data_IF_307411451481
#
_entry.id   IF_307411451481
#
_cell.length_a   1.000
_cell.length_b   1.000
_cell.length_c   1.000
_cell.angle_alpha   90.00
_cell.angle_beta   90.00
_cell.angle_gamma   90.00
#
_symmetry.space_group_name_H-M   'P 1'
#
loop_
_entity.id
_entity.type
_entity.pdbx_description
1 polymer ?
#
# COMPACT_ATOMS: atom_id res chain seq x y z
N UNK A 1 8.56 7.37 -53.48
CA UNK A 1 8.79 8.74 -53.99
C UNK A 1 8.12 9.40 -54.48
N UNK A 2 7.77 10.80 -54.03
CA UNK A 2 8.73 11.46 -52.25
C UNK A 2 7.55 11.78 -51.02
N UNK A 3 7.73 11.55 -50.00
CA UNK A 3 7.14 12.38 -49.29
C UNK A 3 7.03 13.85 -48.99
N UNK A 4 5.41 13.91 -48.02
CA UNK A 4 5.16 14.93 -48.13
C UNK A 4 5.09 15.34 -46.82
N UNK A 5 6.43 15.97 -46.36
CA UNK A 5 6.86 16.20 -44.53
C UNK A 5 7.69 17.74 -44.77
N UNK A 6 7.36 18.25 -45.64
CA UNK A 6 7.98 19.66 -45.06
C UNK A 6 7.35 21.05 -45.02
N UNK A 7 5.84 21.54 -45.55
CA UNK A 7 5.42 22.43 -45.94
C UNK A 7 4.56 23.24 -44.78
N UNK A 8 4.54 22.54 -43.49
CA UNK A 8 3.39 23.15 -42.22
C UNK A 8 4.38 23.81 -41.45
N UNK A 9 5.63 23.63 -41.13
CA UNK A 9 7.05 24.66 -40.59
C UNK A 9 6.72 25.92 -40.78
N UNK A 10 6.55 26.13 -42.46
CA UNK A 10 7.13 27.33 -42.80
C UNK A 10 6.64 28.62 -42.44
N UNK A 11 5.02 28.15 -42.74
CA UNK A 11 3.91 29.34 -42.28
C UNK A 11 3.72 29.67 -40.94
N UNK A 12 4.43 28.93 -40.19
CA UNK A 12 4.04 29.26 -38.65
C UNK A 12 5.48 30.16 -38.39
N UNK A 13 6.71 30.73 -39.36
CA UNK A 13 7.66 31.07 -39.15
C UNK A 13 7.04 32.47 -40.22
N UNK A 14 6.58 32.43 -41.24
CA UNK A 14 5.95 33.49 -41.78
C UNK A 14 5.16 34.51 -41.16
N UNK A 15 4.43 33.93 -40.47
CA UNK A 15 2.98 34.86 -39.27
C UNK A 15 3.90 35.35 -38.42
N UNK A 16 4.40 34.70 -37.81
CA UNK A 16 5.49 35.17 -36.29
C UNK A 16 6.48 36.67 -36.99
N UNK A 17 7.08 36.28 -38.03
CA UNK A 17 7.62 37.39 -38.68
C UNK A 17 7.22 38.53 -39.07
N UNK A 18 5.72 38.42 -39.66
CA UNK A 18 4.88 39.33 -39.83
C UNK A 18 4.23 40.22 -38.47
N UNK A 19 3.87 39.44 -37.46
CA UNK A 19 3.84 39.82 -36.31
C UNK A 19 4.86 40.57 -35.34
N UNK A 20 6.00 39.73 -35.50
CA UNK A 20 7.19 40.53 -35.38
C UNK A 20 7.67 41.74 -35.77
N UNK A 21 7.08 42.56 -37.25
CA UNK A 21 7.85 43.03 -38.21
C UNK A 21 6.85 44.82 -37.40
N UNK A 22 5.23 43.62 -37.09
CA UNK A 22 4.23 45.33 -36.65
C UNK A 22 4.71 45.56 -35.19
N UNK A 23 5.16 44.85 -34.60
CA UNK A 23 5.34 44.99 -33.29
C UNK A 23 6.85 46.01 -33.42
N UNK A 24 7.70 45.56 -34.33
CA UNK A 24 8.96 46.53 -34.49
C UNK A 24 8.61 47.89 -34.81
N UNK A 25 8.00 47.57 -35.72
CA UNK A 25 6.97 49.23 -36.55
C UNK A 25 6.37 49.71 -35.88
N UNK A 26 5.67 49.57 -34.92
CA UNK A 26 4.71 50.45 -33.62
C UNK A 26 5.53 50.84 -32.79
N UNK A 27 6.88 50.21 -32.06
CA UNK A 27 7.54 50.57 -31.27
C UNK A 27 8.92 51.34 -32.10
N UNK A 28 9.28 51.83 -33.45
CA UNK A 28 9.62 52.98 -33.72
C UNK A 28 8.98 54.47 -34.20
N UNK A 29 8.12 54.23 -34.39
CA UNK A 29 6.62 55.10 -34.36
C UNK A 29 6.81 55.85 -32.99
N UNK A 30 6.90 55.22 -31.63
CA UNK A 30 7.31 55.33 -30.48
C UNK A 30 8.39 56.94 -30.15
N UNK A 31 9.24 56.63 -30.99
CA UNK A 31 10.46 57.37 -31.13
C UNK A 31 10.24 59.01 -32.01
N UNK A 32 9.05 59.09 -32.12
CA UNK A 32 8.15 60.49 -32.88
C UNK A 32 7.56 61.24 -31.59
N UNK A 33 7.66 62.05 -31.39
CA UNK A 33 7.41 62.85 -30.16
C UNK A 33 5.63 63.35 -30.62
N UNK A 34 5.32 63.46 -32.25
CA UNK A 34 4.04 63.96 -32.48
C UNK A 34 3.41 62.73 -32.42
N UNK A 35 3.64 61.13 -32.75
CA UNK A 35 2.61 60.53 -32.64
C UNK A 35 2.78 59.62 -31.23
N UNK A 36 3.26 60.05 -30.53
CA UNK A 36 2.89 60.23 -28.92
C UNK A 36 2.37 60.67 -28.75
N UNK A 37 2.05 61.91 -28.75
CA UNK A 37 1.50 62.88 -28.36
C UNK A 37 -0.31 62.61 -28.85
N UNK A 38 -0.19 62.25 -30.05
CA UNK A 38 -1.59 61.68 -30.65
C UNK A 38 -2.39 60.44 -29.53
N UNK A 39 -1.77 59.36 -29.56
CA UNK A 39 -1.97 58.10 -29.31
C UNK A 39 -2.24 58.44 -27.48
N UNK A 40 -1.54 59.33 -26.46
CA UNK A 40 -1.44 59.23 -25.59
C UNK A 40 -2.66 58.95 -24.45
N UNK A 41 -3.66 59.93 -25.12
CA UNK A 41 -4.49 59.85 -24.72
C UNK A 41 -5.88 58.10 -25.15
N UNK A 42 -5.82 57.96 -25.98
CA UNK A 42 -6.20 56.15 -26.11
C UNK A 42 -5.77 55.09 -25.67
N UNK A 43 -3.80 55.43 -25.31
CA UNK A 43 -3.44 54.40 -24.57
C UNK A 43 -3.79 54.66 -23.39
N UNK A 44 -4.17 55.55 -22.83
CA UNK A 44 -4.21 56.02 -21.32
C UNK A 44 -5.51 55.19 -21.06
N UNK A 45 -6.65 55.37 -22.03
CA UNK A 45 -8.05 54.67 -21.94
C UNK A 45 -7.96 53.29 -21.84
N UNK A 46 -6.93 52.64 -23.08
CA UNK A 46 -7.30 51.44 -22.95
C UNK A 46 -6.62 50.81 -22.18
N UNK A 47 -5.34 51.35 -21.54
CA UNK A 47 -5.30 51.26 -19.97
C UNK A 47 -6.07 50.95 -18.75
N UNK A 48 -6.63 52.22 -19.05
CA UNK A 48 -7.89 51.90 -17.44
C UNK A 48 -9.23 50.89 -17.88
N UNK A 49 -9.23 50.55 -19.12
CA UNK A 49 -10.62 49.55 -19.38
C UNK A 49 -9.58 47.88 -19.48
N UNK A 50 -8.31 47.83 -19.81
CA UNK A 50 -7.98 46.11 -19.52
C UNK A 50 -7.67 46.73 -18.17
N UNK A 51 -6.88 47.56 -17.32
CA UNK A 51 -6.73 46.92 -15.57
C UNK A 51 -7.87 46.46 -15.19
N UNK A 52 -8.79 46.38 -14.80
CA UNK A 52 -10.05 45.51 -14.59
C UNK A 52 -9.99 43.86 -14.76
N UNK A 53 -9.46 44.16 -16.04
CA UNK A 53 -9.55 42.64 -16.89
C UNK A 53 -8.67 41.99 -16.41
N UNK A 54 -7.50 42.44 -16.40
CA UNK A 54 -5.74 42.01 -15.76
C UNK A 54 -6.10 41.69 -14.30
N UNK A 55 -6.43 42.62 -13.37
CA UNK A 55 -7.09 42.56 -12.04
C UNK A 55 -7.61 40.87 -11.66
N UNK A 56 -8.65 40.74 -12.68
CA UNK A 56 -9.71 39.74 -12.68
C UNK A 56 -9.05 38.01 -13.08
N UNK A 57 -8.13 38.46 -14.08
CA UNK A 57 -7.45 37.28 -14.90
C UNK A 57 -6.02 36.66 -13.54
N UNK A 58 -5.33 37.83 -12.87
CA UNK A 58 -4.35 37.87 -11.35
C UNK A 58 -4.89 36.97 -10.84
N UNK A 59 -6.65 37.62 -10.29
CA UNK A 59 -7.00 36.84 -9.30
C UNK A 59 -7.55 35.09 -9.75
N UNK A 60 -7.67 35.13 -10.70
CA UNK A 60 -8.44 33.59 -11.01
C UNK A 60 -7.25 32.86 -11.27
N UNK A 61 -6.12 33.39 -11.57
CA UNK A 61 -4.36 32.46 -11.31
C UNK A 61 -4.19 32.13 -10.03
N UNK A 62 -4.25 33.52 -9.29
CA UNK A 62 -3.62 33.63 -7.76
C UNK A 62 -4.62 32.00 -7.08
N UNK A 63 -5.97 32.33 -7.14
CA UNK A 63 -6.58 31.40 -6.74
C UNK A 63 -6.72 30.04 -7.14
N UNK A 64 -6.50 29.32 -8.37
CA UNK A 64 -5.89 28.53 -9.32
C UNK A 64 -4.46 27.56 -8.58
N UNK A 65 -3.86 28.60 -8.44
CA UNK A 65 -2.04 28.27 -8.20
C UNK A 65 -1.84 28.48 -6.27
N UNK A 66 -2.91 29.04 -5.71
CA UNK A 66 -2.15 29.60 -4.35
C UNK A 66 -1.53 28.38 -3.83
N UNK A 67 -2.50 26.81 -3.45
CA UNK A 67 -2.10 25.81 -3.00
C UNK A 67 -1.57 24.56 -4.05
N UNK A 68 -1.28 24.76 -4.96
CA UNK A 68 -1.11 24.04 -5.75
C UNK A 68 0.78 22.81 -5.26
N UNK A 69 1.23 23.35 -4.34
CA UNK A 69 2.34 22.65 -3.81
C UNK A 69 1.90 21.74 -2.62
N UNK A 70 1.11 22.17 -1.94
CA UNK A 70 -0.26 21.55 -0.57
C UNK A 70 -0.95 20.34 -1.36
N UNK A 71 -1.63 20.73 -2.01
CA UNK A 71 -2.48 19.80 -3.20
C UNK A 71 -1.51 18.90 -3.52
N UNK A 72 -0.67 18.90 -4.38
CA UNK A 72 0.27 17.62 -5.12
C UNK A 72 1.27 17.11 -4.21
N UNK A 73 1.49 17.71 -2.85
CA UNK A 73 2.09 17.06 -1.89
C UNK A 73 1.23 16.05 -1.35
N UNK A 74 -0.16 16.31 -1.05
CA UNK A 74 -1.41 15.24 0.05
C UNK A 74 -1.49 14.26 -1.26
N UNK A 75 -1.81 14.74 -2.60
CA UNK A 75 -2.04 13.88 -3.72
C UNK A 75 -0.63 12.89 -3.57
N UNK A 76 0.62 12.84 -3.90
CA UNK A 76 1.69 12.34 -3.94
C UNK A 76 1.52 11.30 -2.37
N UNK A 77 1.18 11.81 -1.58
CA UNK A 77 1.46 11.21 0.31
C UNK A 77 0.40 10.05 -0.11
N UNK A 78 -0.94 10.12 -0.77
CA UNK A 78 -1.89 9.10 -0.71
C UNK A 78 -1.71 8.17 -1.63
N UNK A 79 -0.91 8.74 -2.83
CA UNK A 79 -0.08 7.77 -4.19
C UNK A 79 0.85 6.39 -2.95
N UNK A 80 1.70 7.67 -2.17
CA UNK A 80 2.84 6.69 -1.90
C UNK A 80 1.80 5.56 -0.67
N UNK A 81 0.77 6.19 0.52
CA UNK A 81 0.24 4.92 1.19
C UNK A 81 -0.48 3.83 0.13
N UNK A 82 -1.11 4.36 -0.33
CA UNK A 82 -2.05 3.25 -1.34
C UNK A 82 -0.80 2.44 -2.22
N UNK A 83 0.35 2.64 -2.66
CA UNK A 83 1.46 1.66 -3.17
C UNK A 83 2.09 0.83 -2.01
N UNK A 84 2.25 1.06 -0.59
CA UNK A 84 2.50 0.78 0.13
C UNK A 84 1.66 0.18 0.50
N UNK A 85 0.12 -0.42 1.08
CA UNK A 85 -1.21 -0.86 1.29
C UNK A 85 -1.49 -2.22 0.37
N UNK A 86 -1.34 -1.74 -1.12
CA UNK A 86 -1.19 -3.00 -1.96
C UNK A 86 -0.08 -3.68 -2.11
N UNK A 87 1.10 -2.88 -2.00
CA UNK A 87 1.97 -3.81 -1.94
C UNK A 87 2.25 -5.28 -0.49
N UNK A 88 1.60 -4.69 0.60
CA UNK A 88 1.20 -5.49 1.84
C UNK A 88 0.29 -6.61 1.26
N UNK A 89 -0.99 -5.92 0.58
CA UNK A 89 -1.97 -6.99 0.51
C UNK A 89 -1.10 -8.08 -0.65
N UNK A 90 -0.54 -7.69 -1.60
CA UNK A 90 0.12 -9.03 -2.35
C UNK A 90 1.31 -9.57 -1.37
N UNK A 91 1.85 -9.07 -1.06
CA UNK A 91 2.87 -10.08 0.22
C UNK A 91 1.73 -11.17 0.82
N UNK A 92 0.61 -10.87 1.79
CA UNK A 92 -0.31 -11.36 2.02
C UNK A 92 -0.99 -12.15 1.28
N UNK A 93 -0.90 -11.80 -0.20
CA UNK A 93 -1.69 -13.26 -1.32
C UNK A 93 -0.61 -14.23 -1.43
N UNK A 94 0.47 -13.61 -1.84
CA UNK A 94 1.81 -14.53 -2.26
C UNK A 94 1.79 -15.66 -1.14
N UNK A 95 1.96 -15.33 -0.02
CA UNK A 95 1.74 -16.40 1.23
C UNK A 95 0.56 -17.15 1.18
N UNK A 96 -0.04 -16.95 1.02
CA UNK A 96 -0.84 -18.09 0.99
C UNK A 96 -1.49 -18.46 -0.27
N UNK A 97 -0.43 -18.36 -0.92
CA UNK A 97 -0.53 -18.64 -2.29
C UNK A 97 -1.98 -18.49 -3.47
N UNK A 98 -2.10 -17.33 -2.96
CA UNK A 98 -3.28 -17.04 -4.06
C UNK A 98 -2.44 -16.19 -4.78
N UNK A 99 -3.10 -15.97 -5.87
CA UNK A 99 -2.71 -15.23 -7.32
C UNK A 99 -3.48 -14.23 -7.33
N UNK A 100 -4.24 -13.62 -6.55
CA UNK A 100 -5.18 -12.59 -7.41
C UNK A 100 -5.01 -11.33 -5.73
N UNK A 101 -5.58 -10.32 -6.06
CA UNK A 101 -5.32 -9.18 -4.87
C UNK A 101 -6.24 -9.40 -3.92
N UNK A 102 -5.56 -9.12 -2.99
CA UNK A 102 -6.80 -9.05 -1.73
C UNK A 102 -7.55 -7.86 -1.47
N UNK A 103 -8.82 -7.88 -1.17
CA UNK A 103 -9.44 -6.85 -0.30
C UNK A 103 -9.54 -6.38 0.82
N UNK A 104 -9.56 -5.29 1.34
CA UNK A 104 -9.88 -5.00 2.76
C UNK A 104 -11.01 -6.23 3.71
N UNK A 105 -10.48 -6.02 4.61
CA UNK A 105 -11.23 -7.54 5.25
C UNK A 105 -12.69 -6.42 5.99
N UNK A 106 -13.99 -7.30 4.77
CA UNK A 106 -14.93 -7.13 5.32
C UNK A 106 -15.29 -7.75 6.49
N UNK A 107 -15.67 -6.89 7.57
CA UNK A 107 -16.68 -7.43 8.82
C UNK A 107 -18.05 -8.60 8.45
N UNK A 108 -18.66 -7.67 7.40
CA UNK A 108 -19.81 -8.72 6.51
C UNK A 108 -19.44 -10.00 6.29
N UNK A 109 -18.75 -9.95 5.32
CA UNK A 109 -18.00 -11.03 4.81
C UNK A 109 -17.91 -12.22 6.04
N UNK A 110 -16.83 -11.82 7.01
CA UNK A 110 -16.28 -12.41 8.21
C UNK A 110 -17.76 -12.69 8.98
N UNK A 111 -18.71 -12.16 9.42
CA UNK A 111 -19.83 -12.80 9.99
C UNK A 111 -20.78 -13.93 8.82
N UNK A 112 -20.80 -13.21 7.69
CA UNK A 112 -21.23 -14.54 6.82
C UNK A 112 -20.54 -15.98 7.30
N UNK A 113 -19.40 -16.00 6.94
CA UNK A 113 -18.32 -17.46 6.97
C UNK A 113 -18.32 -17.45 8.38
N UNK A 114 -18.60 -17.11 9.76
CA UNK A 114 -19.05 -17.81 10.43
C UNK A 114 -20.05 -18.50 10.46
N UNK A 115 -21.33 -17.50 10.06
CA UNK A 115 -22.23 -18.26 10.04
C UNK A 115 -22.61 -19.99 9.09
N UNK A 116 -21.77 -20.01 8.89
CA UNK A 116 -21.51 -21.51 7.53
C UNK A 116 -21.20 -22.63 8.70
N UNK A 117 -22.40 -23.41 9.07
CA UNK A 117 -21.84 -24.74 9.95
C UNK A 117 -21.58 -25.87 8.25
N UNK A 118 -20.19 -26.06 8.99
CA UNK A 118 -19.84 -26.74 7.69
C UNK A 118 -20.28 -28.50 8.53
N UNK A 119 -20.41 -29.68 7.95
CA UNK A 119 -21.25 -31.05 8.36
C UNK A 119 -19.98 -31.27 9.80
N UNK A 120 -19.90 -31.79 11.22
CA UNK A 120 -19.17 -32.19 11.87
C UNK A 120 -18.55 -33.29 11.65
N UNK A 121 -18.68 -33.78 10.15
CA UNK A 121 -17.92 -35.19 9.92
C UNK A 121 -16.72 -34.24 9.49
N UNK A 122 -17.25 -33.23 8.55
CA UNK A 122 -15.90 -32.51 7.94
C UNK A 122 -13.95 -32.57 8.92
N UNK A 123 -14.58 -31.66 10.21
CA UNK A 123 -13.55 -31.81 11.42
C UNK A 123 -12.77 -32.82 11.45
N UNK A 124 -13.86 -33.94 12.00
CA UNK A 124 -13.47 -35.53 12.71
C UNK A 124 -12.11 -35.82 11.33
N UNK A 125 -13.00 -36.25 10.09
CA UNK A 125 -12.13 -36.45 8.84
C UNK A 125 -11.24 -36.12 8.52
N UNK A 126 -10.77 -34.56 8.41
CA UNK A 126 -9.56 -34.22 8.68
C UNK A 126 -8.04 -34.39 9.47
N UNK A 127 -8.99 -34.66 10.65
CA UNK A 127 -8.27 -34.63 12.11
C UNK A 127 -7.71 -36.24 11.84
N UNK A 128 -8.68 -37.16 11.27
CA UNK A 128 -8.25 -38.65 10.89
C UNK A 128 -7.25 -38.49 9.82
N UNK A 129 -7.98 -38.58 8.70
CA UNK A 129 -6.54 -38.06 7.66
C UNK A 129 -5.25 -37.62 8.09
N UNK A 130 -5.13 -36.45 8.73
CA UNK A 130 -4.07 -36.20 9.43
C UNK A 130 -3.57 -37.16 10.19
N UNK A 131 -4.01 -37.53 10.87
CA UNK A 131 -3.03 -38.73 11.88
C UNK A 131 -3.13 -39.57 11.02
N UNK A 132 -3.61 -40.44 10.49
CA UNK A 132 -2.96 -41.27 9.15
C UNK A 132 -1.48 -41.16 8.45
N UNK A 133 -1.60 -39.96 7.97
CA UNK A 133 -0.44 -39.13 7.54
C UNK A 133 0.66 -39.33 8.21
N UNK A 134 0.20 -38.66 9.57
CA UNK A 134 1.39 -38.25 10.62
C UNK A 134 1.74 -39.69 11.13
N UNK A 135 1.20 -40.62 10.92
CA UNK A 135 1.38 -42.47 11.54
C UNK A 135 1.89 -42.88 10.34
N UNK A 136 1.66 -43.05 9.01
CA UNK A 136 2.34 -43.53 8.06
C UNK A 136 3.59 -43.44 7.93
N UNK A 137 4.80 -44.70 7.67
CA UNK A 137 5.87 -44.49 7.02
C UNK A 137 6.25 -43.65 5.67
N UNK A 138 6.93 -42.71 6.52
CA UNK A 138 7.81 -41.70 5.24
C UNK A 138 8.83 -42.53 3.98
N UNK A 139 9.01 -43.92 4.35
CA UNK A 139 9.76 -44.74 3.47
C UNK A 139 8.88 -45.23 2.57
N UNK A 140 9.52 -45.87 1.39
CA UNK A 140 8.30 -46.44 0.89
C UNK A 140 7.88 -47.94 1.20
N UNK A 141 7.44 -48.87 1.09
CA UNK A 141 7.08 -49.64 1.79
C UNK A 141 7.09 -50.58 0.95
N UNK A 142 8.40 -51.60 1.31
CA UNK A 142 8.25 -52.47 0.53
C UNK A 142 7.77 -53.41 0.94
N UNK A 143 6.64 -54.38 0.27
CA UNK A 143 6.01 -55.37 0.48
C UNK A 143 6.04 -56.43 1.49
N UNK A 144 5.52 -55.79 2.78
CA UNK A 144 5.63 -56.36 4.06
C UNK A 144 4.26 -57.75 3.92
N UNK A 145 4.22 -58.71 4.68
CA UNK A 145 3.41 -59.46 4.41
C UNK A 145 2.46 -59.04 5.45
N UNK A 146 1.13 -59.99 5.30
CA UNK A 146 -0.02 -59.35 6.22
C UNK A 146 -0.29 -59.32 7.48
N UNK A 147 0.86 -60.17 7.91
CA UNK A 147 1.01 -60.34 9.19
C UNK A 147 1.79 -59.08 10.41
N UNK A 148 3.11 -58.34 9.77
CA UNK A 148 3.72 -57.44 9.80
C UNK A 148 3.22 -56.10 9.35
N UNK A 149 2.13 -56.00 8.95
CA UNK A 149 1.08 -54.89 8.24
C UNK A 149 -0.17 -54.61 9.66
N UNK A 150 -0.22 -55.70 10.06
CA UNK A 150 -1.32 -55.95 11.14
C UNK A 150 -0.84 -55.80 12.56
N UNK A 151 0.79 -55.96 12.81
CA UNK A 151 1.06 -55.88 13.97
C UNK A 151 1.62 -53.77 14.10
N UNK A 152 1.84 -53.85 12.60
CA UNK A 152 1.96 -51.99 12.61
C UNK A 152 1.00 -51.22 13.01
N UNK A 153 -0.17 -51.67 12.22
CA UNK A 153 -1.17 -50.75 12.47
C UNK A 153 -1.84 -51.16 14.00
N UNK A 154 -1.91 -52.22 14.96
CA UNK A 154 -1.93 -52.37 16.35
C UNK A 154 -0.44 -51.32 17.64
N UNK A 155 0.18 -51.41 16.63
CA UNK A 155 1.59 -50.24 17.68
C UNK A 155 1.03 -48.73 16.95
N UNK A 156 0.88 -48.83 15.90
CA UNK A 156 0.42 -47.41 15.55
C UNK A 156 -1.09 -46.88 16.55
N UNK A 157 -1.71 -47.64 16.49
CA UNK A 157 -3.17 -47.46 17.81
C UNK A 157 -2.64 -47.33 19.12
N UNK A 158 -1.74 -48.37 19.52
CA UNK A 158 -1.59 -48.37 20.54
C UNK A 158 -0.84 -46.45 20.62
N UNK A 159 0.14 -46.04 19.72
CA UNK A 159 1.11 -45.10 19.68
C UNK A 159 -0.15 -43.92 19.86
N UNK A 160 -1.25 -43.60 19.33
CA UNK A 160 -2.64 -42.74 19.61
C UNK A 160 -2.71 -42.97 20.73
N UNK A 161 -3.19 -43.98 21.55
CA UNK A 161 -3.66 -43.85 22.86
C UNK A 161 -2.89 -43.59 23.78
N UNK A 162 -1.65 -43.82 23.93
CA UNK A 162 -0.37 -43.08 24.90
C UNK A 162 -0.21 -41.75 24.51
N UNK A 163 -0.40 -40.47 23.70
CA UNK A 163 -0.73 -39.42 23.32
C UNK A 163 -1.54 -39.16 23.77
N UNK A 164 -3.02 -38.93 24.02
CA UNK A 164 -4.25 -39.06 24.32
C UNK A 164 -4.40 -39.04 25.79
N UNK A 165 -3.93 -40.44 26.86
CA UNK A 165 -3.69 -40.53 27.90
C UNK A 165 -2.49 -39.44 28.40
N UNK A 166 -1.26 -39.56 28.02
CA UNK A 166 -0.48 -38.31 28.37
C UNK A 166 -0.92 -36.98 28.47
N UNK A 167 -2.11 -36.58 27.41
CA UNK A 167 -2.31 -35.32 27.56
C UNK A 167 -3.16 -35.17 28.12
N UNK A 168 -4.05 -36.40 28.78
CA UNK A 168 -5.51 -36.19 29.41
C UNK A 168 -4.74 -36.23 30.89
N UNK A 169 -3.73 -37.08 31.20
CA UNK A 169 -2.84 -36.45 32.41
C UNK A 169 -2.22 -35.98 32.86
N UNK A 170 -1.75 -34.73 31.70
CA UNK A 170 -1.22 -33.71 32.54
C UNK A 170 -2.36 -32.58 32.17
N UNK A 171 -3.85 -32.60 31.81
CA UNK A 171 -4.88 -32.04 31.93
C UNK A 171 -5.34 -32.22 33.31
N UNK A 172 -5.21 -33.37 33.55
CA UNK A 172 -6.15 -34.23 35.20
C UNK A 172 -4.64 -33.51 36.45
N UNK A 173 -3.82 -33.51 35.96
CA UNK A 173 -2.73 -33.04 36.92
C UNK A 173 -2.53 -31.87 37.10
N UNK A 174 -2.48 -30.73 38.14
CA UNK A 174 -2.12 -29.93 38.28
C UNK A 174 -3.35 -28.46 38.64
N UNK A 175 -4.42 -28.73 38.84
CA UNK A 175 -4.82 -27.72 39.45
C UNK A 175 -4.71 -27.27 40.98
N UNK A 176 -3.70 -26.85 41.36
CA UNK A 176 -3.09 -26.60 42.90
C UNK A 176 -3.91 -25.14 42.94
N UNK A 177 -4.87 -25.15 43.92
CA UNK A 177 -5.50 -24.22 44.66
C UNK A 177 -4.71 -22.77 44.68
N UNK A 178 -4.48 -22.01 44.79
CA UNK A 178 -3.99 -20.53 44.20
C UNK A 178 -3.39 -20.04 45.96
N UNK A 179 -3.51 -20.48 47.18
CA UNK A 179 -3.26 -20.59 47.94
C UNK A 179 -1.73 -21.00 49.03
N UNK A 180 -0.56 -20.76 47.96
CA UNK A 180 0.92 -21.29 48.38
C UNK A 180 1.66 -20.61 47.36
N UNK A 181 1.53 -18.96 47.46
CA UNK A 181 2.14 -18.05 47.05
C UNK A 181 2.24 -17.18 48.56
N UNK A 182 3.69 -17.43 48.83
CA UNK A 182 4.05 -16.45 50.13
C UNK A 182 5.27 -15.38 49.01
N UNK A 183 4.76 -14.12 48.94
CA UNK A 183 6.10 -13.20 48.14
C UNK A 183 7.75 -13.36 48.80
N UNK A 184 8.40 -14.06 48.18
CA UNK A 184 10.05 -14.14 48.75
C UNK A 184 10.19 -12.55 47.95
N UNK A 185 10.80 -11.69 49.21
CA UNK A 185 11.31 -11.01 48.80
C UNK A 185 13.02 -11.17 48.70
N UNK A 186 13.38 -11.05 47.49
CA UNK A 186 14.52 -10.60 46.96
C UNK A 186 14.88 -9.80 46.82
N UNK A 187 15.77 -8.99 47.55
CA UNK A 187 16.46 -7.85 47.22
C UNK A 187 17.52 -8.04 46.57
N UNK A 188 18.49 -7.61 45.63
CA UNK A 188 19.48 -7.24 44.92
C UNK A 188 19.43 -6.88 43.97
N UNK A 189 19.89 -5.55 43.71
CA UNK A 189 20.89 -4.81 42.74
C UNK A 189 20.31 -4.39 41.31
N UNK A 190 20.03 -3.16 41.55
CA UNK A 190 20.43 -2.40 40.23
C UNK A 190 21.34 -1.91 40.15
N UNK A 191 21.68 -2.51 38.55
CA UNK A 191 22.72 -2.38 37.77
C UNK A 191 22.26 -1.16 36.81
N UNK A 192 22.44 -0.07 37.44
CA UNK A 192 22.84 1.25 36.81
C UNK A 192 23.49 0.69 35.85
N UNK A 193 23.41 1.46 34.47
CA UNK A 193 24.40 1.13 33.10
C UNK A 193 25.07 2.51 33.23
N UNK A 194 25.63 3.59 32.82
CA UNK A 194 26.22 4.87 32.55
C UNK A 194 26.34 4.44 31.19
N UNK A 195 25.75 5.85 30.66
CA UNK A 195 25.77 6.67 29.88
C UNK A 195 26.16 7.79 29.46
N UNK A 196 27.90 7.77 28.76
CA UNK A 196 28.87 8.92 29.09
C UNK A 196 28.31 9.41 27.32
N UNK A 197 28.61 11.00 27.66
CA UNK A 197 29.24 12.33 26.93
C UNK A 197 28.41 12.13 25.48
N UNK A 198 27.44 12.75 25.37
CA UNK A 198 27.77 14.01 24.64
C UNK A 198 29.18 14.31 23.34
N UNK A 199 28.65 13.94 22.16
CA UNK A 199 29.66 15.07 21.08
C UNK A 199 28.98 15.67 20.44
N UNK A 200 29.66 16.76 20.28
CA UNK A 200 29.10 18.52 19.50
C UNK A 200 28.51 18.15 18.74
#
# INVERSE_FOLDING_TARGET
MPVIVETCVDQSKDLKLISLYDFLSEKGKLADPFYRLEHQEEDMQKKKEAEPVLVRLQRFSDVRHSDDYTLNKALRSCLRNQKKRVAEEETVCRSMGLGLRLLPKSEEDSAAAKRVKFSSRFEKNKKEKRAVITGTSIFPEQSSSSAAAKKRLELESKRRQIKAIAASNLLTAGIKPSSWSQPSVSTVGTKRIPVTARIR
#
